data_IF_174576655729
#
_entry.id   IF_174576655729
#
_cell.length_a   1.000
_cell.length_b   1.000
_cell.length_c   1.000
_cell.angle_alpha   90.00
_cell.angle_beta   90.00
_cell.angle_gamma   90.00
#
_symmetry.space_group_name_H-M   'P 1'
#
loop_
_entity.id
_entity.type
_entity.pdbx_description
1 polymer ?
#
# COMPACT_ATOMS: atom_id res chain seq x y z
N UNK A 1 -7.09 5.80 15.01
CA UNK A 1 -6.44 6.34 14.05
C UNK A 1 -6.73 5.38 12.69
N UNK A 2 -6.36 6.25 11.55
CA UNK A 2 -6.58 5.01 10.23
C UNK A 2 -5.61 4.58 10.19
N UNK A 3 -5.38 3.01 10.15
CA UNK A 3 -4.42 2.20 9.77
C UNK A 3 -4.28 1.55 8.37
N UNK A 4 -3.34 3.11 7.94
CA UNK A 4 -3.10 2.90 5.78
C UNK A 4 -1.99 1.76 5.80
N UNK A 5 -1.74 1.12 5.20
CA UNK A 5 -0.30 0.83 4.27
C UNK A 5 -0.08 1.40 2.96
N UNK A 6 0.75 1.17 2.50
CA UNK A 6 1.55 1.68 1.02
C UNK A 6 2.59 0.29 1.00
N UNK A 7 2.25 -0.22 0.05
CA UNK A 7 2.60 -1.41 -0.70
C UNK A 7 2.59 -1.32 -2.17
N UNK A 8 4.19 -2.27 -2.16
CA UNK A 8 4.47 -2.18 -3.90
C UNK A 8 5.65 -2.94 -4.11
N UNK A 9 5.97 -3.61 -4.99
CA UNK A 9 6.43 -5.32 -5.89
C UNK A 9 7.03 -4.62 -6.64
N UNK A 10 8.66 -5.03 -6.99
CA UNK A 10 9.26 -4.94 -7.90
C UNK A 10 10.37 -6.19 -8.13
N UNK A 11 9.91 -6.90 -9.09
CA UNK A 11 11.36 -8.05 -9.61
C UNK A 11 12.39 -7.62 -10.17
N UNK A 12 12.46 -6.64 -10.43
CA UNK A 12 13.46 -5.21 -11.20
C UNK A 12 14.29 -4.45 -10.15
N UNK A 13 15.23 -4.98 -9.52
CA UNK A 13 15.88 -4.73 -8.75
C UNK A 13 16.85 -3.30 -8.82
N UNK A 14 17.12 -3.18 -10.30
CA UNK A 14 17.65 -2.19 -11.22
C UNK A 14 16.44 -0.85 -10.97
N UNK A 15 15.28 -0.75 -11.04
CA UNK A 15 14.20 0.09 -10.52
C UNK A 15 13.84 0.59 -9.87
N UNK A 16 13.35 -0.82 -8.36
CA UNK A 16 13.59 -0.46 -7.10
C UNK A 16 14.44 0.11 -6.06
N UNK A 17 15.93 0.51 -6.34
CA UNK A 17 16.77 0.99 -6.05
C UNK A 17 16.73 2.27 -6.48
N UNK A 18 15.73 2.63 -7.11
CA UNK A 18 15.93 4.34 -7.59
C UNK A 18 13.96 4.69 -7.27
N UNK A 19 13.29 3.77 -7.22
CA UNK A 19 12.05 4.18 -6.61
C UNK A 19 11.46 3.99 -5.06
N UNK A 20 12.08 3.16 -4.38
CA UNK A 20 12.10 3.15 -2.89
C UNK A 20 12.63 3.87 -1.84
N UNK A 21 13.76 4.45 -2.36
CA UNK A 21 14.04 5.66 -1.31
C UNK A 21 13.19 6.80 -1.51
N UNK A 22 12.14 6.79 -2.94
CA UNK A 22 11.27 7.89 -2.65
C UNK A 22 9.98 7.67 -1.93
N UNK A 23 9.43 6.54 -1.50
CA UNK A 23 8.45 6.11 -1.32
C UNK A 23 9.03 6.03 0.39
N UNK A 24 9.97 5.24 0.97
CA UNK A 24 10.85 5.54 2.08
C UNK A 24 10.62 7.21 2.51
N UNK A 25 10.87 8.12 1.84
CA UNK A 25 11.35 9.50 2.32
C UNK A 25 9.62 9.94 2.66
N UNK A 26 8.68 9.41 1.37
CA UNK A 26 7.38 10.11 1.95
C UNK A 26 6.66 9.38 3.49
N UNK A 27 6.97 8.51 3.40
CA UNK A 27 6.48 7.34 4.65
C UNK A 27 6.97 8.12 5.81
N UNK A 28 8.03 8.45 6.13
CA UNK A 28 9.29 8.84 6.45
C UNK A 28 8.73 10.22 7.34
N UNK A 29 7.91 10.75 6.32
CA UNK A 29 7.89 12.66 6.43
C UNK A 29 6.28 12.02 6.93
N UNK A 30 5.76 11.39 7.04
CA UNK A 30 4.30 11.07 7.49
C UNK A 30 4.02 10.48 8.91
N UNK A 31 4.80 10.20 9.83
CA UNK A 31 4.79 9.39 11.21
C UNK A 31 3.61 9.38 11.39
N UNK A 32 3.26 7.56 11.32
CA UNK A 32 2.08 7.37 12.57
C UNK A 32 1.23 7.04 11.13
N UNK A 33 1.22 7.31 9.99
CA UNK A 33 -0.10 7.09 9.00
C UNK A 33 0.36 5.92 7.81
N UNK A 34 1.08 5.54 7.82
CA UNK A 34 1.91 4.46 7.26
C UNK A 34 2.77 3.42 7.17
N UNK A 35 2.17 2.24 7.54
CA UNK A 35 3.18 1.09 7.01
C UNK A 35 3.50 0.89 5.44
N UNK A 36 4.73 0.97 5.35
CA UNK A 36 5.58 0.70 4.08
C UNK A 36 5.79 -0.69 4.16
N UNK A 37 5.13 -1.65 2.95
CA UNK A 37 5.79 -2.94 2.89
C UNK A 37 6.21 -3.43 1.36
N UNK A 38 7.27 -3.50 1.34
CA UNK A 38 7.95 -4.00 0.08
C UNK A 38 8.58 -5.16 -0.30
N UNK A 39 7.74 -5.48 -1.60
CA UNK A 39 8.17 -6.78 -1.66
C UNK A 39 9.30 -6.99 -3.32
N UNK A 40 10.25 -7.97 -3.10
CA UNK A 40 11.00 -8.61 -4.16
C UNK A 40 10.75 -9.60 -4.98
N UNK A 41 9.98 -10.61 -4.34
CA UNK A 41 9.96 -12.02 -4.25
C UNK A 41 7.74 -11.95 -4.91
N UNK A 42 8.23 -12.47 -6.25
CA UNK A 42 6.36 -13.05 -6.20
C UNK A 42 5.83 -13.84 -5.40
N UNK A 43 4.55 -13.60 -5.43
CA UNK A 43 3.99 -14.89 -4.92
C UNK A 43 3.09 -15.77 -5.72
N UNK A 44 3.05 -15.26 -6.72
CA UNK A 44 2.16 -16.08 -7.93
C UNK A 44 3.42 -16.72 -8.47
N UNK A 45 2.96 -18.09 -8.91
CA UNK A 45 4.05 -18.68 -10.05
C UNK A 45 4.46 -18.24 -11.53
N UNK A 46 5.30 -17.96 -11.98
CA UNK A 46 5.67 -16.93 -13.01
C UNK A 46 5.06 -17.83 -14.34
N UNK A 47 4.94 -19.21 -14.06
CA UNK A 47 5.02 -20.21 -14.89
C UNK A 47 3.62 -19.97 -14.81
N UNK A 48 2.13 -19.73 -14.53
CA UNK A 48 0.91 -19.58 -14.38
C UNK A 48 0.65 -18.02 -14.99
N UNK A 49 1.07 -17.17 -14.12
CA UNK A 49 0.44 -15.60 -13.73
C UNK A 49 1.62 -14.78 -14.47
N UNK A 50 1.49 -13.39 -15.06
CA UNK A 50 2.10 -12.65 -15.34
C UNK A 50 2.36 -11.85 -14.20
N UNK A 51 3.88 -11.73 -13.79
CA UNK A 51 4.15 -10.90 -12.93
C UNK A 51 3.62 -9.79 -12.32
N UNK A 52 2.83 -8.62 -13.41
CA UNK A 52 1.60 -8.55 -12.95
C UNK A 52 0.55 -8.16 -12.08
N UNK A 53 0.14 -9.72 -11.71
CA UNK A 53 -0.72 -9.95 -11.26
C UNK A 53 -0.32 -10.07 -10.11
N UNK A 54 1.17 -9.85 -9.50
CA UNK A 54 0.95 -10.21 -7.77
C UNK A 54 0.33 -9.20 -7.06
N UNK A 55 0.27 -8.01 -7.59
CA UNK A 55 -0.32 -7.29 -7.03
C UNK A 55 -1.85 -7.69 -6.31
N UNK A 56 -2.55 -8.62 -6.88
CA UNK A 56 -3.64 -8.79 -6.56
C UNK A 56 -3.31 -9.96 -5.06
N UNK A 57 -2.71 -10.46 -4.95
CA UNK A 57 -2.22 -11.62 -3.89
C UNK A 57 -1.47 -11.18 -3.18
N UNK A 58 -0.50 -10.12 -3.14
CA UNK A 58 -0.19 -9.17 -2.20
C UNK A 58 -0.93 -8.49 -1.61
N UNK A 59 -1.77 -7.71 -2.41
CA UNK A 59 -3.16 -6.74 -1.48
C UNK A 59 -3.44 -7.24 -0.64
N UNK A 60 -4.17 -8.61 -1.05
CA UNK A 60 -4.90 -9.59 -0.12
C UNK A 60 -4.19 -10.11 0.86
N UNK A 61 -2.96 -10.50 0.65
CA UNK A 61 -1.82 -10.58 2.20
C UNK A 61 -2.25 -9.89 2.88
N UNK A 62 -1.55 -8.18 2.42
CA UNK A 62 -1.53 -6.81 3.49
C UNK A 62 -3.15 -6.95 4.09
N UNK A 63 -4.20 -6.96 3.59
CA UNK A 63 -5.37 -6.58 3.60
C UNK A 63 -5.96 -7.92 5.13
N UNK A 64 -5.62 -8.87 4.82
CA UNK A 64 -5.76 -10.50 5.66
C UNK A 64 -5.00 -10.85 6.54
N UNK A 65 -3.93 -10.80 6.48
CA UNK A 65 -3.01 -10.94 7.66
C UNK A 65 -2.77 -9.64 8.80
N UNK A 66 -3.59 -10.28 9.79
CA UNK A 66 -4.09 -9.32 10.87
C UNK A 66 -4.60 -10.43 11.57
N UNK A 67 -5.27 -11.11 11.81
CA UNK A 67 -5.47 -12.20 13.19
C UNK A 67 -6.38 -13.55 12.60
N UNK A 68 -6.50 -14.33 13.77
CA UNK A 68 -6.87 -15.28 13.51
C UNK A 68 -8.36 -16.14 13.30
N UNK A 69 -9.33 -14.98 13.18
CA UNK A 69 -10.60 -14.64 12.99
C UNK A 69 -11.24 -13.42 12.41
N UNK A 70 -10.45 -13.45 10.82
CA UNK A 70 -10.92 -12.51 10.37
C UNK A 70 -10.76 -11.22 10.32
N UNK A 71 -9.78 -10.21 11.19
CA UNK A 71 -9.61 -9.04 11.39
C UNK A 71 -8.16 -8.65 10.93
N UNK A 72 -8.94 -7.55 9.81
CA UNK A 72 -8.31 -7.14 8.68
C UNK A 72 -7.22 -6.21 9.71
N UNK A 73 -5.78 -5.93 9.20
CA UNK A 73 -4.86 -5.40 10.10
C UNK A 73 -4.50 -3.80 9.34
N UNK A 74 -4.94 -3.67 8.31
CA UNK A 74 -5.40 -2.23 7.72
C UNK A 74 -6.76 -2.14 7.49
N UNK A 75 -7.30 -0.26 7.20
CA UNK A 75 -8.27 0.16 7.36
C UNK A 75 -8.39 0.15 5.79
N UNK A 76 -6.98 0.08 5.14
CA UNK A 76 -7.04 0.63 4.00
C UNK A 76 -5.52 0.28 3.32
N UNK A 77 -5.50 -0.41 2.31
CA UNK A 77 -3.87 -0.64 1.53
C UNK A 77 -3.85 0.23 0.18
N UNK A 78 -2.81 0.69 -0.27
CA UNK A 78 -2.17 1.88 -1.44
C UNK A 78 -1.33 0.86 -2.02
N UNK A 79 -1.74 0.29 -3.16
CA UNK A 79 -1.02 -0.26 -3.98
C UNK A 79 -0.28 1.16 -4.86
N UNK A 80 1.33 0.77 -4.81
CA UNK A 80 2.01 1.68 -5.77
C UNK A 80 2.68 1.08 -6.72
N UNK A 81 2.76 0.82 -8.04
CA UNK A 81 3.45 0.82 -8.92
C UNK A 81 5.02 0.79 -8.88
N UNK A 82 6.20 -0.09 -9.39
CA UNK A 82 7.62 0.16 -8.60
C UNK A 82 8.04 0.49 -9.86
N UNK A 83 7.51 1.75 -11.05
CA UNK A 83 7.90 2.52 -11.74
C UNK A 83 7.66 3.70 -11.41
N UNK A 84 6.72 4.21 -10.35
CA UNK A 84 6.03 5.38 -9.46
C UNK A 84 7.03 6.13 -8.58
N UNK A 85 6.98 7.29 -9.08
CA UNK A 85 7.60 8.18 -8.18
C UNK A 85 7.32 9.27 -7.17
N UNK A 86 7.34 9.29 -6.03
CA UNK A 86 6.93 10.31 -5.31
C UNK A 86 7.89 11.77 -5.15
N UNK A 87 7.53 12.63 -5.97
CA UNK A 87 8.43 14.24 -5.88
C UNK A 87 8.53 15.16 -5.01
N UNK A 88 6.98 14.94 -4.24
CA UNK A 88 6.72 15.89 -3.21
C UNK A 88 6.41 15.31 -1.57
N UNK A 89 7.89 15.07 -1.33
CA UNK A 89 7.10 13.82 -0.56
C UNK A 89 6.78 14.54 1.12
N UNK A 90 6.48 15.72 1.56
CA UNK A 90 6.18 16.68 2.74
C UNK A 90 4.92 16.93 2.35
N UNK A 91 3.75 16.38 1.09
CA UNK A 91 2.32 16.54 1.38
C UNK A 91 1.58 15.13 0.90
N UNK A 92 0.37 15.26 1.17
CA UNK A 92 -0.07 14.07 1.88
C UNK A 92 -1.58 13.90 1.22
N UNK A 93 -1.73 14.77 -0.22
CA UNK A 93 -3.04 14.40 -0.62
C UNK A 93 -3.87 12.88 -0.53
N UNK A 94 -3.08 11.83 -0.47
CA UNK A 94 -3.43 10.37 -0.10
C UNK A 94 -3.99 10.44 0.80
N UNK A 95 -3.85 10.62 2.26
CA UNK A 95 -4.43 10.17 3.23
C UNK A 95 -5.66 11.35 3.65
N UNK A 96 -5.14 12.46 3.21
CA UNK A 96 -6.66 13.73 2.87
C UNK A 96 -8.05 12.98 2.57
N UNK A 97 -7.72 12.50 0.97
CA UNK A 97 -8.42 11.60 0.11
C UNK A 97 -8.99 10.08 0.60
N UNK A 98 -8.48 9.57 1.50
CA UNK A 98 -8.81 7.86 2.14
C UNK A 98 -9.59 8.60 3.74
N UNK A 99 -8.85 9.73 4.20
CA UNK A 99 -9.83 9.45 5.29
C UNK A 99 -11.60 10.51 5.13
N UNK A 100 -11.13 11.65 3.99
CA UNK A 100 -12.49 11.96 3.83
C UNK A 100 -13.24 10.44 2.91
N UNK A 101 -12.91 9.67 1.91
CA UNK A 101 -13.76 8.89 1.43
C UNK A 101 -14.41 7.44 2.71
N UNK A 102 -13.34 7.19 2.96
CA UNK A 102 -13.87 6.43 4.53
C UNK A 102 -14.75 6.68 5.39
N UNK A 103 -14.22 7.53 5.88
CA UNK A 103 -14.69 8.43 7.44
C UNK A 103 -16.85 9.14 6.90
N UNK A 104 -16.83 9.89 5.59
CA UNK A 104 -17.74 10.36 5.43
C UNK A 104 -18.84 9.27 4.83
N UNK A 105 -18.61 7.52 4.98
CA UNK A 105 -19.23 6.52 4.31
C UNK A 105 -19.78 5.87 5.74
N UNK A 106 -19.28 6.18 6.56
CA UNK A 106 -19.96 5.38 8.13
C UNK A 106 -20.62 6.28 8.26
N UNK A 107 -20.76 7.91 8.28
CA UNK A 107 -21.85 9.12 8.65
C UNK A 107 -23.16 9.17 8.39
N UNK A 108 -22.78 8.42 6.78
CA UNK A 108 -23.80 8.52 5.81
C UNK A 108 -25.48 7.08 6.14
N UNK A 109 -24.27 6.38 6.47
CA UNK A 109 -25.53 5.17 6.76
C UNK A 109 -26.41 5.24 8.25
N UNK A 110 -26.10 6.61 9.07
CA UNK A 110 -27.21 6.93 10.33
C UNK A 110 -28.18 7.58 9.64
N UNK A 111 -28.69 8.11 8.16
CA UNK A 111 -29.84 8.73 8.35
C UNK A 111 -30.87 8.35 7.65
#
# INVERSE_FOLDING_TARGET
ELRLSIVTFSDRPTLSVLTWPALKRFVHAHPGRYDLLLHEEPLLDHRDFHPAWNKFAILRRALLVGHPRLQYKYDAVVWIDDDIVITNPERDPLYEAIQEKLLCRACKQLV
#
